data_IF_211177538676
#
_entry.id   IF_211177538676
#
_cell.length_a   1.000
_cell.length_b   1.000
_cell.length_c   1.000
_cell.angle_alpha   90.00
_cell.angle_beta   90.00
_cell.angle_gamma   90.00
#
_symmetry.space_group_name_H-M   'P 1'
#
loop_
_entity.id
_entity.type
_entity.pdbx_description
1 polymer ?
#
# COMPACT_ATOMS: atom_id res chain seq x y z
N UNK A 1 -5.50 -21.84 76.07
CA UNK A 1 -5.98 -20.68 75.59
C UNK A 1 -4.95 -20.05 74.50
N UNK A 2 -5.26 -20.91 73.39
CA UNK A 2 -4.70 -21.02 71.94
C UNK A 2 -4.98 -19.53 71.21
N UNK A 3 -3.80 -18.69 71.61
CA UNK A 3 -4.37 -17.49 70.56
C UNK A 3 -3.73 -17.58 68.61
N UNK A 4 -4.67 -17.44 68.04
CA UNK A 4 -4.71 -17.37 66.68
C UNK A 4 -3.91 -16.02 66.35
N UNK A 5 -3.00 -15.83 65.51
CA UNK A 5 -2.86 -14.59 64.79
C UNK A 5 -3.37 -14.70 63.09
N UNK A 6 -4.13 -14.02 62.99
CA UNK A 6 -4.41 -14.02 61.48
C UNK A 6 -3.50 -13.04 60.84
N UNK A 7 -2.59 -13.45 59.69
CA UNK A 7 -1.85 -12.67 58.80
C UNK A 7 -2.59 -12.26 57.49
N UNK A 8 -2.89 -11.21 57.52
CA UNK A 8 -3.09 -10.34 56.34
C UNK A 8 -2.47 -10.20 55.17
N UNK A 9 -2.75 -11.27 54.00
CA UNK A 9 -1.90 -10.91 52.68
C UNK A 9 -2.41 -9.91 51.95
N UNK A 10 -1.34 -8.54 52.37
CA UNK A 10 -1.89 -7.87 50.98
C UNK A 10 -1.42 -7.62 49.88
N UNK A 11 -2.36 -7.98 49.30
CA UNK A 11 -1.75 -8.19 47.44
C UNK A 11 -1.96 -6.97 46.88
N UNK A 12 -0.82 -6.58 46.75
CA UNK A 12 -0.66 -5.54 45.38
C UNK A 12 -0.52 -5.92 44.25
N UNK A 13 -1.91 -4.95 43.64
CA UNK A 13 -2.30 -5.04 41.99
C UNK A 13 -1.17 -4.27 41.33
N UNK A 14 -0.22 -4.68 40.60
CA UNK A 14 0.70 -3.74 40.02
C UNK A 14 -0.13 -3.72 38.77
N UNK A 15 -0.75 -2.37 38.68
CA UNK A 15 -1.73 -2.32 37.07
C UNK A 15 -0.38 -1.46 36.21
N UNK A 16 -0.07 -2.67 35.46
CA UNK A 16 0.61 -1.86 34.18
C UNK A 16 -0.04 -1.21 32.68
N UNK A 17 0.46 0.36 32.86
CA UNK A 17 -0.40 1.21 31.95
C UNK A 17 -0.04 0.51 30.76
N UNK A 18 -0.91 0.56 30.21
CA UNK A 18 -1.17 0.32 28.29
C UNK A 18 -0.81 1.47 28.02
N UNK A 19 0.36 1.49 27.33
CA UNK A 19 0.70 2.23 25.96
C UNK A 19 0.47 2.26 25.17
N UNK A 20 -0.87 2.60 24.92
CA UNK A 20 -1.42 3.36 23.36
C UNK A 20 -0.27 3.91 22.49
N UNK A 21 0.38 2.91 22.06
CA UNK A 21 1.19 3.74 20.60
C UNK A 21 0.56 4.65 19.62
N UNK A 22 0.50 5.92 19.65
CA UNK A 22 0.13 7.06 19.01
C UNK A 22 0.76 6.68 17.62
N UNK A 23 -0.03 6.73 16.48
CA UNK A 23 0.30 6.50 15.07
C UNK A 23 1.41 7.75 14.64
N UNK A 24 2.74 7.65 14.50
CA UNK A 24 3.84 8.59 14.58
C UNK A 24 3.67 8.61 13.02
N UNK A 25 3.06 10.53 12.61
CA UNK A 25 2.73 10.37 11.31
C UNK A 25 4.00 11.22 11.03
N UNK A 26 5.00 10.76 9.96
CA UNK A 26 6.24 10.74 9.44
C UNK A 26 6.41 11.41 8.32
N UNK A 27 5.94 11.22 7.24
CA UNK A 27 5.65 11.93 5.79
C UNK A 27 4.18 12.48 5.38
N UNK A 28 4.88 13.78 5.05
CA UNK A 28 3.55 14.51 4.18
C UNK A 28 3.82 14.77 2.94
N UNK A 29 2.78 14.68 2.25
CA UNK A 29 2.78 15.07 0.23
C UNK A 29 1.15 15.80 -0.01
N UNK A 30 1.38 16.92 -0.61
CA UNK A 30 -0.04 17.35 -0.92
C UNK A 30 -1.13 17.34 0.30
N UNK A 31 -0.26 17.52 1.44
CA UNK A 31 -1.44 17.57 2.90
C UNK A 31 -1.61 16.10 3.17
N UNK A 32 -1.38 15.55 2.28
CA UNK A 32 -1.71 13.87 2.38
C UNK A 32 -0.95 13.35 3.81
N UNK A 33 -0.97 12.44 4.77
CA UNK A 33 -0.10 11.95 6.27
C UNK A 33 -0.36 11.01 5.91
N UNK A 34 1.34 10.18 5.73
CA UNK A 34 1.23 8.60 5.62
C UNK A 34 2.22 8.19 7.21
N UNK A 35 1.95 7.09 7.60
CA UNK A 35 2.47 6.62 8.89
C UNK A 35 3.91 6.48 8.24
N UNK A 36 4.94 6.35 8.70
CA UNK A 36 6.57 5.89 8.86
C UNK A 36 6.46 4.38 8.85
N UNK A 37 5.45 3.59 9.20
CA UNK A 37 5.68 2.70 9.12
C UNK A 37 4.35 1.45 9.15
N UNK A 38 4.02 0.53 8.55
CA UNK A 38 2.20 -0.45 8.65
C UNK A 38 2.80 -1.71 9.06
N UNK A 39 1.54 -2.38 9.40
CA UNK A 39 1.74 -3.93 9.77
C UNK A 39 0.65 -4.53 8.35
N UNK A 40 1.16 -5.30 7.29
CA UNK A 40 0.92 -5.37 6.41
C UNK A 40 1.12 -7.14 6.00
N UNK A 41 0.70 -7.74 5.15
CA UNK A 41 1.67 -8.90 4.36
C UNK A 41 1.35 -10.00 5.69
N UNK A 42 1.34 -9.67 6.61
CA UNK A 42 1.72 -10.67 7.51
C UNK A 42 3.66 -10.19 8.37
N UNK A 43 3.62 -8.65 7.92
CA UNK A 43 5.22 -8.39 7.96
C UNK A 43 5.11 -6.45 8.74
N UNK A 44 6.27 -6.41 9.51
CA UNK A 44 6.35 -4.77 9.37
C UNK A 44 6.96 -3.92 8.09
N UNK A 45 6.37 -3.43 7.89
CA UNK A 45 6.97 -2.45 6.59
C UNK A 45 7.30 -1.05 6.96
N UNK A 46 7.73 -0.67 5.97
CA UNK A 46 8.75 0.69 6.80
C UNK A 46 8.24 1.81 5.45
N UNK A 47 8.04 3.32 5.53
CA UNK A 47 7.96 3.82 4.39
C UNK A 47 8.94 4.12 3.50
N UNK A 48 9.01 3.29 1.99
CA UNK A 48 10.19 3.78 1.33
C UNK A 48 10.07 5.02 0.56
N UNK A 49 9.47 5.55 0.10
CA UNK A 49 8.62 6.82 -0.27
C UNK A 49 7.31 6.99 -0.78
N UNK A 50 7.19 8.45 -0.92
CA UNK A 50 6.05 9.09 -1.79
C UNK A 50 5.96 9.94 -2.48
N UNK A 51 4.68 9.74 -3.98
CA UNK A 51 4.68 10.23 -5.25
C UNK A 51 3.53 10.77 -5.97
N UNK A 52 3.63 11.52 -6.75
CA UNK A 52 2.69 12.94 -6.86
C UNK A 52 1.84 11.72 -8.58
N UNK A 53 0.67 10.87 -8.34
CA UNK A 53 -0.17 10.77 -10.09
C UNK A 53 -0.38 12.17 -10.54
N UNK A 54 0.30 12.42 -11.44
CA UNK A 54 -0.34 13.60 -12.20
C UNK A 54 -0.57 12.98 -13.87
N UNK A 55 -1.91 13.50 -14.05
CA UNK A 55 -2.80 13.20 -15.40
C UNK A 55 -2.67 14.12 -16.26
N UNK A 56 -2.88 13.85 -17.47
CA UNK A 56 -2.84 14.98 -18.76
C UNK A 56 -1.66 15.71 -18.82
N UNK A 57 -2.17 16.55 -19.72
CA UNK A 57 -1.00 17.57 -19.79
C UNK A 57 -0.75 18.41 -18.89
N UNK A 58 -1.69 18.46 -18.41
CA UNK A 58 -1.96 19.94 -17.10
C UNK A 58 -1.58 19.53 -16.13
N UNK A 59 -0.72 18.59 -15.77
CA UNK A 59 -0.28 17.63 -14.24
C UNK A 59 -1.64 17.94 -13.39
N UNK A 60 -2.93 17.48 -13.52
CA UNK A 60 -3.81 17.14 -12.57
C UNK A 60 -3.50 16.30 -11.68
N UNK A 61 -3.49 16.52 -10.73
CA UNK A 61 -2.65 15.68 -9.52
C UNK A 61 -4.05 14.57 -8.92
N UNK A 62 -3.76 13.50 -9.03
CA UNK A 62 -4.94 12.58 -9.19
C UNK A 62 -4.75 11.89 -7.33
N UNK A 63 -3.60 11.25 -6.95
CA UNK A 63 -3.54 10.55 -6.01
C UNK A 63 -1.98 10.98 -5.29
N UNK A 64 -1.96 11.14 -4.09
CA UNK A 64 -0.58 10.49 -3.81
C UNK A 64 -0.42 8.81 -3.61
N UNK A 65 0.43 8.21 -3.93
CA UNK A 65 0.83 6.84 -3.38
C UNK A 65 2.04 7.20 -2.31
N UNK A 66 1.83 5.65 -1.76
CA UNK A 66 3.16 5.56 -0.70
C UNK A 66 3.47 4.22 -0.68
N UNK A 67 4.80 3.96 -0.94
CA UNK A 67 5.15 2.08 -1.14
C UNK A 67 5.69 2.06 0.43
N UNK A 68 5.35 0.50 0.99
CA UNK A 68 5.92 0.00 2.18
C UNK A 68 6.45 -0.95 1.60
N UNK A 69 8.09 -1.43 1.99
CA UNK A 69 8.69 -2.22 2.14
C UNK A 69 8.98 -2.64 3.22
N UNK A 70 9.80 -3.93 3.15
CA UNK A 70 10.85 -4.70 4.86
C UNK A 70 11.19 -3.56 4.89
N UNK A 71 12.35 -3.26 3.71
CA UNK A 71 13.66 -3.06 3.64
C UNK A 71 13.45 -1.12 2.54
N UNK A 72 13.86 -0.44 3.12
CA UNK A 72 14.30 0.67 1.73
C UNK A 72 15.07 0.64 0.77
N UNK A 73 14.52 0.50 0.09
CA UNK A 73 15.67 0.34 -1.61
C UNK A 73 15.05 1.49 -2.70
N UNK A 74 15.76 2.33 -3.01
CA UNK A 74 16.03 2.96 -4.66
C UNK A 74 16.03 2.41 -5.66
N UNK A 75 16.08 0.88 -5.73
CA UNK A 75 16.25 -0.11 -7.07
C UNK A 75 14.58 -0.68 -7.54
N UNK A 76 13.96 -0.24 -8.65
CA UNK A 76 12.92 -0.69 -8.97
C UNK A 76 13.01 -1.85 -8.97
N UNK A 77 13.76 -2.64 -9.76
CA UNK A 77 14.21 -3.90 -10.36
C UNK A 77 14.30 -5.02 -9.05
N UNK A 78 15.09 -4.68 -8.60
CA UNK A 78 15.31 -5.45 -7.14
C UNK A 78 13.70 -5.28 -6.28
N UNK A 79 12.86 -4.15 -6.43
CA UNK A 79 11.62 -4.58 -5.49
C UNK A 79 10.71 -5.20 -5.98
N UNK A 80 10.97 -5.07 -7.39
CA UNK A 80 9.55 -5.68 -8.85
C UNK A 80 10.23 -7.15 -8.20
N UNK A 81 11.44 -7.54 -8.76
CA UNK A 81 11.85 -9.19 -8.63
C UNK A 81 11.99 -9.49 -7.11
N UNK A 82 11.94 -9.32 -5.80
CA UNK A 82 11.82 -9.39 -4.66
C UNK A 82 10.24 -10.45 -4.31
N UNK A 83 10.73 -11.71 -4.39
CA UNK A 83 9.50 -12.18 -3.93
C UNK A 83 9.32 -11.90 -2.09
N UNK A 84 9.12 -10.66 -1.71
CA UNK A 84 8.94 -10.12 -0.49
C UNK A 84 7.63 -9.53 -0.48
N UNK A 85 6.76 -9.17 0.98
CA UNK A 85 5.84 -8.56 1.42
C UNK A 85 6.28 -7.27 1.02
N UNK A 86 4.49 -6.02 0.37
CA UNK A 86 5.30 -4.85 0.32
C UNK A 86 3.61 -4.46 0.48
N UNK A 87 3.18 -2.75 0.70
CA UNK A 87 2.05 -2.22 0.52
C UNK A 87 2.08 -1.28 -0.54
N UNK A 88 1.43 -0.81 -1.18
CA UNK A 88 0.96 0.44 -2.30
C UNK A 88 -0.50 1.23 -1.51
N UNK A 89 -0.28 2.02 -0.88
CA UNK A 89 -1.44 2.61 -0.61
C UNK A 89 -1.63 4.38 -1.87
N UNK A 90 -2.84 4.15 -2.14
CA UNK A 90 -3.04 5.55 -3.41
C UNK A 90 -4.56 6.43 -2.49
N UNK A 91 -4.00 7.62 -1.91
CA UNK A 91 -5.12 8.29 -1.04
C UNK A 91 -5.29 9.38 -2.48
N UNK A 92 -6.77 8.93 -2.86
CA UNK A 92 -7.08 10.60 -3.63
C UNK A 92 -7.05 11.90 -3.21
N UNK A 93 -6.79 12.50 -4.11
CA UNK A 93 -6.62 14.24 -3.82
C UNK A 93 -8.20 14.26 -4.80
N UNK A 94 -8.35 14.04 -5.50
CA UNK A 94 -9.99 14.39 -6.14
C UNK A 94 -10.87 13.09 -6.36
N UNK A 95 -12.45 13.79 -7.00
CA UNK A 95 -12.80 12.22 -7.45
C UNK A 95 -12.30 11.70 -8.75
N UNK A 96 -12.52 9.86 -9.27
CA UNK A 96 -11.92 9.81 -10.07
C UNK A 96 -13.10 8.69 -10.43
N UNK A 97 -13.52 8.21 -11.73
CA UNK A 97 -14.48 7.64 -11.72
C UNK A 97 -13.53 5.86 -12.19
N UNK A 98 -14.34 5.33 -11.31
CA UNK A 98 -14.22 3.83 -11.72
C UNK A 98 -13.83 3.40 -13.11
N UNK A 99 -14.41 3.96 -14.09
CA UNK A 99 -14.08 3.78 -16.15
C UNK A 99 -11.95 4.12 -16.21
N UNK A 100 -12.06 5.31 -15.32
CA UNK A 100 -10.59 6.04 -15.44
C UNK A 100 -9.63 4.79 -14.62
N UNK A 101 -10.05 4.91 -13.46
CA UNK A 101 -8.70 3.68 -13.14
C UNK A 101 -8.82 2.58 -13.68
N UNK A 102 -9.56 1.79 -13.85
CA UNK A 102 -9.79 0.46 -15.04
C UNK A 102 -8.83 0.73 -16.13
N UNK A 103 -9.22 1.61 -17.03
CA UNK A 103 -8.14 2.29 -18.40
C UNK A 103 -6.72 2.41 -18.09
N UNK A 104 -6.55 3.24 -16.64
CA UNK A 104 -5.10 3.32 -16.03
C UNK A 104 -4.36 2.07 -15.91
N UNK A 105 -4.74 0.69 -15.07
CA UNK A 105 -4.81 -0.13 -15.29
C UNK A 105 -4.55 -0.95 -16.25
N UNK A 106 -5.28 -1.00 -17.60
CA UNK A 106 -5.09 -1.74 -18.74
C UNK A 106 -3.73 -1.34 -18.82
N UNK A 107 -3.99 -0.09 -19.30
CA UNK A 107 -2.48 0.55 -20.39
C UNK A 107 -1.49 0.66 -19.51
N UNK A 108 -1.47 0.61 -17.73
CA UNK A 108 -0.70 0.18 -17.19
C UNK A 108 0.66 -1.07 -17.27
N UNK A 109 -0.66 -2.12 -17.33
CA UNK A 109 -0.02 -3.53 -17.59
C UNK A 109 0.25 -3.97 -19.00
N UNK A 110 -0.14 -3.18 -20.07
CA UNK A 110 0.13 -3.45 -21.61
C UNK A 110 1.54 -2.70 -21.72
N UNK A 111 1.82 -1.83 -20.90
CA UNK A 111 2.88 -0.98 -20.93
C UNK A 111 4.10 -1.49 -20.50
N UNK A 112 3.81 -2.37 -19.05
CA UNK A 112 4.78 -3.00 -18.48
C UNK A 112 4.98 -4.83 -18.76
N UNK A 113 4.20 -5.48 -19.12
CA UNK A 113 4.15 -6.61 -19.07
C UNK A 113 3.93 -6.95 -21.05
N UNK A 114 3.92 -6.09 -21.59
CA UNK A 114 3.89 -6.72 -22.71
C UNK A 114 3.22 -8.06 -23.41
N UNK A 115 4.05 -9.27 -24.26
CA UNK A 115 2.84 -10.37 -24.46
C UNK A 115 2.26 -11.29 -23.20
N UNK A 116 2.56 -10.96 -21.99
CA UNK A 116 2.62 -11.82 -20.73
C UNK A 116 0.73 -11.34 -20.14
N UNK A 117 0.41 -9.57 -20.71
CA UNK A 117 -0.78 -9.37 -20.64
C UNK A 117 -1.81 -10.24 -20.63
N UNK A 118 -1.73 -11.21 -21.84
CA UNK A 118 -2.66 -12.25 -22.47
C UNK A 118 -3.11 -13.11 -20.99
N UNK A 119 -1.56 -14.06 -20.56
CA UNK A 119 -1.70 -14.89 -18.91
C UNK A 119 -2.38 -14.23 -17.96
N UNK A 120 -2.24 -12.72 -17.93
CA UNK A 120 -2.58 -11.93 -16.54
C UNK A 120 -4.01 -11.69 -16.79
N UNK A 121 -4.62 -11.74 -17.77
CA UNK A 121 -6.04 -11.16 -18.48
C UNK A 121 -7.59 -11.27 -17.21
N UNK A 122 -7.23 -12.78 -16.84
CA UNK A 122 -8.48 -12.96 -15.91
C UNK A 122 -8.24 -12.66 -14.57
N UNK A 123 -6.95 -12.50 -14.16
CA UNK A 123 -6.29 -11.43 -12.90
C UNK A 123 -6.82 -10.20 -13.10
N UNK A 124 -6.68 -9.48 -13.87
CA UNK A 124 -6.87 -7.85 -14.35
C UNK A 124 -8.47 -7.79 -13.94
N UNK A 125 -9.09 -8.81 -14.73
CA UNK A 125 -10.34 -8.81 -14.42
C UNK A 125 -10.74 -8.52 -13.27
N UNK A 126 -10.70 -9.64 -12.71
CA UNK A 126 -10.53 -9.63 -11.09
C UNK A 126 -10.16 -8.30 -10.30
N UNK A 127 -9.57 -8.33 -10.94
CA UNK A 127 -9.02 -6.46 -10.03
C UNK A 127 -9.68 -5.29 -10.31
N UNK A 128 -10.38 -5.33 -11.77
CA UNK A 128 -11.89 -4.52 -12.45
C UNK A 128 -12.17 -4.52 -11.82
N UNK A 129 -13.34 -5.61 -11.62
CA UNK A 129 -14.30 -5.68 -10.75
C UNK A 129 -14.51 -5.31 -9.28
N UNK A 130 -13.17 -5.05 -8.97
CA UNK A 130 -12.83 -3.89 -7.61
C UNK A 130 -13.32 -3.01 -7.15
N UNK A 131 -12.74 -2.03 -8.76
CA UNK A 131 -12.94 -0.82 -8.76
C UNK A 131 -14.55 -0.19 -8.59
N UNK A 132 -14.14 0.97 -7.76
CA UNK A 132 -15.40 1.73 -7.84
C UNK A 132 -14.99 3.20 -7.91
N UNK A 133 -16.21 4.38 -8.06
CA UNK A 133 -15.96 5.73 -7.98
C UNK A 133 -14.97 6.13 -6.54
N UNK A 134 -14.14 6.61 -6.95
CA UNK A 134 -13.72 7.13 -5.60
C UNK A 134 -13.71 8.86 -5.47
N UNK A 135 -14.00 9.25 -4.32
CA UNK A 135 -14.14 10.91 -3.92
C UNK A 135 -13.08 11.22 -3.23
N UNK A 136 -12.79 12.56 -3.38
CA UNK A 136 -11.14 13.34 -2.88
C UNK A 136 -11.58 12.86 -0.85
N UNK A 137 -9.90 12.11 -0.63
CA UNK A 137 -9.98 11.58 0.83
C UNK A 137 -9.84 9.77 0.69
N UNK A 138 -11.07 9.61 -0.16
CA UNK A 138 -10.59 7.77 0.27
C UNK A 138 -9.21 7.09 -0.74
N UNK A 139 -9.25 5.89 0.15
CA UNK A 139 -7.89 5.26 -0.91
C UNK A 139 -8.34 3.96 -1.64
N UNK A 140 -7.75 3.55 -2.13
CA UNK A 140 -7.34 2.43 -2.28
C UNK A 140 -5.63 1.62 -2.34
N UNK A 141 -5.96 0.46 -1.56
CA UNK A 141 -4.60 -0.21 -1.19
C UNK A 141 -4.25 -1.35 -1.78
N UNK A 142 -3.22 -1.44 -2.54
CA UNK A 142 -2.43 -3.30 -2.29
C UNK A 142 -1.63 -3.60 -1.74
N UNK A 143 -1.73 -4.87 -0.85
CA UNK A 143 -0.93 -5.61 -0.02
C UNK A 143 -0.52 -6.58 -0.62
N UNK A 144 1.03 -6.90 -1.03
CA UNK A 144 0.89 -8.46 -0.99
C UNK A 144 1.72 -9.17 0.11
N UNK A 145 0.68 -9.98 0.00
CA UNK A 145 1.50 -11.29 0.62
C UNK A 145 1.99 -12.80 -0.02
N UNK A 146 3.17 -12.77 -0.19
CA UNK A 146 3.53 -14.23 -1.23
C UNK A 146 3.02 -14.88 -0.98
N UNK A 147 2.64 -15.70 0.10
CA UNK A 147 1.81 -16.95 0.37
C UNK A 147 0.57 -16.75 0.34
N UNK A 148 -0.38 -15.12 -0.35
CA UNK A 148 -1.43 -15.36 -0.45
C UNK A 148 -2.12 -14.63 -1.70
N UNK A 149 -0.62 -13.93 -2.42
CA UNK A 149 -0.92 -13.25 -3.42
C UNK A 149 -1.34 -11.64 -2.71
N UNK A 150 -2.21 -10.48 -3.84
CA UNK A 150 -2.17 -9.28 -3.72
C UNK A 150 -3.73 -9.18 -2.77
N UNK A 151 -3.81 -8.86 -1.71
CA UNK A 151 -5.27 -8.08 -1.15
C UNK A 151 -5.70 -6.84 -1.83
N UNK A 152 -6.56 -6.41 -2.19
CA UNK A 152 -7.11 -5.25 -2.71
C UNK A 152 -8.05 -4.36 -1.71
N UNK A 153 -7.47 -3.53 -1.40
CA UNK A 153 -8.69 -2.96 0.16
C UNK A 153 -9.41 -1.45 -0.19
N UNK A 154 -10.90 -1.55 -0.51
CA UNK A 154 -11.19 0.08 -0.91
C UNK A 154 -12.17 0.36 0.02
N UNK A 155 -11.33 1.35 0.42
CA UNK A 155 -11.79 2.02 1.33
C UNK A 155 -12.01 1.51 2.92
N UNK A 156 -11.28 0.56 3.33
CA UNK A 156 -11.69 -0.50 4.46
C UNK A 156 -12.34 -1.66 4.61
N UNK A 157 -12.54 -2.06 2.90
CA UNK A 157 -13.21 -3.09 2.70
C UNK A 157 -12.41 -3.65 1.77
N UNK A 158 -11.86 -5.04 2.54
CA UNK A 158 -10.87 -6.14 2.12
C UNK A 158 -11.69 -6.94 1.02
N UNK A 159 -11.57 -7.73 -0.06
CA UNK A 159 -11.45 -8.31 -1.24
C UNK A 159 -10.96 -9.84 -1.11
N UNK A 160 -10.98 -10.91 -1.03
CA UNK A 160 -10.14 -12.15 -2.13
C UNK A 160 -9.13 -11.62 -2.47
N UNK A 161 -7.61 -12.27 -2.18
CA UNK A 161 -6.87 -12.27 -2.44
C UNK A 161 -6.88 -12.32 -3.78
N UNK A 162 -5.71 -12.11 -4.88
CA UNK A 162 -5.32 -12.19 -6.27
C UNK A 162 -4.02 -12.92 -6.15
N UNK A 163 -4.27 -14.42 -6.53
CA UNK A 163 -3.18 -15.35 -6.44
C UNK A 163 -2.03 -14.98 -7.15
N UNK A 164 -0.39 -14.76 -7.38
CA UNK A 164 0.56 -15.34 -8.31
C UNK A 164 1.22 -13.99 -8.29
N UNK A 165 2.62 -14.77 -8.36
CA UNK A 165 4.09 -13.55 -8.05
C UNK A 165 4.34 -12.97 -9.47
N UNK A 166 3.68 -13.40 -9.99
CA UNK A 166 4.03 -12.88 -11.87
C UNK A 166 2.84 -11.59 -11.74
N UNK A 167 1.57 -11.72 -11.13
CA UNK A 167 0.57 -10.54 -10.90
C UNK A 167 1.19 -9.68 -10.19
N UNK A 168 1.63 -9.98 -9.06
CA UNK A 168 2.04 -8.99 -8.00
C UNK A 168 3.36 -8.04 -8.64
N UNK A 169 4.40 -8.82 -9.35
CA UNK A 169 5.55 -8.07 -10.22
C UNK A 169 4.71 -7.51 -11.15
N UNK A 170 3.79 -7.67 -12.06
CA UNK A 170 3.18 -7.15 -12.94
C UNK A 170 2.83 -6.07 -12.67
N UNK A 171 1.18 -6.06 -11.72
CA UNK A 171 0.51 -4.99 -10.79
C UNK A 171 2.03 -3.50 -10.44
N UNK A 172 2.82 -3.97 -9.30
CA UNK A 172 3.84 -3.44 -9.14
C UNK A 172 4.34 -2.78 -10.06
N UNK A 173 5.20 -2.94 -10.74
CA UNK A 173 5.62 -2.82 -12.67
C UNK A 173 4.87 -1.62 -12.89
N UNK A 174 3.33 -1.55 -12.68
CA UNK A 174 2.61 -0.07 -13.48
C UNK A 174 3.61 1.20 -12.89
N UNK A 175 3.64 0.95 -11.40
CA UNK A 175 4.39 2.13 -10.87
C UNK A 175 5.37 2.63 -11.05
N UNK A 176 6.52 1.54 -10.80
CA UNK A 176 7.94 1.16 -10.57
C UNK A 176 8.60 0.25 -12.31
N UNK A 177 7.35 -0.11 -12.58
CA UNK A 177 8.35 -0.19 -14.42
C UNK A 177 8.94 0.54 -15.49
N UNK A 178 9.47 0.20 -16.51
CA UNK A 178 10.03 1.02 -17.55
C UNK A 178 9.32 2.12 -18.04
N UNK A 179 7.75 1.82 -18.24
CA UNK A 179 6.81 3.23 -18.58
C UNK A 179 5.68 3.57 -17.53
N UNK A 180 6.10 4.21 -16.69
CA UNK A 180 4.94 4.82 -15.47
C UNK A 180 4.50 5.57 -15.54
N UNK A 181 3.34 5.53 -15.02
CA UNK A 181 2.39 6.64 -14.93
C UNK A 181 3.28 8.34 -15.44
N UNK A 182 3.84 8.73 -14.52
CA UNK A 182 5.06 9.40 -14.80
C UNK A 182 6.31 9.17 -14.26
N UNK A 183 7.46 9.76 -14.42
CA UNK A 183 8.49 9.69 -13.53
C UNK A 183 8.76 10.19 -12.60
N UNK A 184 7.97 11.33 -12.05
CA UNK A 184 8.25 12.30 -10.76
C UNK A 184 7.31 11.03 -9.86
N UNK A 185 6.32 10.46 -10.11
CA UNK A 185 5.29 9.33 -9.12
C UNK A 185 6.93 8.18 -8.42
N UNK A 186 7.47 7.73 -10.36
CA UNK A 186 7.98 6.14 -9.76
C UNK A 186 9.58 7.29 -8.86
N UNK A 187 10.22 7.79 -9.00
CA UNK A 187 11.10 9.07 -8.52
C UNK A 187 10.83 8.95 -7.03
N UNK A 188 9.52 9.11 -6.96
CA UNK A 188 8.86 9.53 -5.69
C UNK A 188 8.71 7.94 -4.28
N UNK A 189 8.47 7.23 -5.39
CA UNK A 189 7.58 5.80 -4.46
C UNK A 189 9.81 5.61 -4.35
N UNK A 190 10.58 5.44 -5.22
CA UNK A 190 11.77 4.93 -4.66
C UNK A 190 12.56 5.78 -4.04
N UNK A 191 12.25 6.94 -3.03
CA UNK A 191 12.58 7.55 -1.88
C UNK A 191 13.12 8.87 -2.36
N UNK A 192 12.73 9.30 -3.55
CA UNK A 192 13.24 10.51 -4.13
C UNK A 192 12.07 11.40 -3.24
N UNK A 193 11.72 12.96 -3.75
CA UNK A 193 10.96 13.91 -3.36
C UNK A 193 9.35 13.98 -3.93
N UNK A 194 8.78 13.75 -2.71
CA UNK A 194 7.00 13.87 -3.14
C UNK A 194 6.80 15.10 -4.13
N UNK A 195 6.80 15.26 -5.27
CA UNK A 195 6.50 16.34 -6.30
C UNK A 195 5.65 15.62 -7.54
#
# INVERSE_FOLDING_TARGET
>A
MLKRTLRLAFVTLVSAPLVLGTPVFGAECLKVKVPDSVKAGGSDLVLNGLGIRKATFLNVKVYVAGLYLPQKSGDAGKIIGANQPWQLVLRFVRDVDASDIRDAWEEGFKKNSGDKVAALQPRIETLNARMVDFKEGQYLSFTDDPAKGIAVDVNGASGVAIEGADFANALLSIWLGREPPNEDLKSGLLGGKCE
#
